data_IF_567990481769
#
_entry.id   IF_567990481769
#
_cell.length_a   1.000
_cell.length_b   1.000
_cell.length_c   1.000
_cell.angle_alpha   90.00
_cell.angle_beta   90.00
_cell.angle_gamma   90.00
#
_symmetry.space_group_name_H-M   'P 1'
#
loop_
_entity.id
_entity.type
_entity.pdbx_description
1 polymer ?
#
# COMPACT_ATOMS: atom_id res chain seq x y z
N UNK A 1 -4.70 20.42 6.56
CA UNK A 1 -3.58 20.08 5.76
C UNK A 1 -2.67 19.29 5.61
N UNK A 2 -1.81 19.59 6.45
CA UNK A 2 -0.23 19.08 6.70
C UNK A 2 -1.03 17.99 7.07
N UNK A 3 -1.60 17.27 7.79
CA UNK A 3 -2.08 15.88 8.08
C UNK A 3 -2.64 15.20 7.33
N UNK A 4 -3.22 15.66 6.37
CA UNK A 4 -3.76 14.79 5.60
C UNK A 4 -3.02 14.85 4.59
N UNK A 5 -2.51 15.82 4.16
CA UNK A 5 -1.59 15.19 2.61
C UNK A 5 -0.18 14.07 3.49
N UNK A 6 0.14 14.05 4.76
CA UNK A 6 1.20 13.03 5.35
C UNK A 6 -0.02 11.96 5.03
N UNK A 7 -1.52 11.80 5.75
CA UNK A 7 -1.60 10.62 5.53
C UNK A 7 -2.36 9.88 3.85
N UNK A 8 -2.05 10.76 3.04
CA UNK A 8 -2.73 10.60 1.99
C UNK A 8 -0.83 10.25 0.75
N UNK A 9 0.15 10.59 1.27
CA UNK A 9 1.51 10.07 1.14
C UNK A 9 1.37 8.65 1.13
N UNK A 10 1.23 8.31 3.16
CA UNK A 10 1.56 7.35 3.70
C UNK A 10 0.86 6.28 2.69
N UNK A 11 -0.37 6.62 2.33
CA UNK A 11 -1.59 5.72 1.62
C UNK A 11 -0.67 5.15 0.35
N UNK A 12 0.21 6.35 -1.04
CA UNK A 12 0.61 6.19 -1.75
C UNK A 12 1.60 5.42 -1.33
N UNK A 13 2.83 5.54 -0.81
CA UNK A 13 4.32 5.42 -0.50
C UNK A 13 3.84 4.26 0.31
N UNK A 14 3.09 3.14 0.09
CA UNK A 14 2.77 2.21 0.91
C UNK A 14 3.61 0.62 0.52
N UNK A 15 2.59 -0.39 0.82
CA UNK A 15 3.04 -1.76 0.46
C UNK A 15 3.09 -2.11 -1.02
N UNK A 16 2.22 -1.53 -1.58
CA UNK A 16 2.72 -1.45 -3.40
C UNK A 16 3.35 -1.07 -3.83
N UNK A 17 3.96 -0.09 -3.60
CA UNK A 17 5.42 1.06 -3.39
C UNK A 17 6.92 -0.12 -3.48
N UNK A 18 6.59 -1.12 -2.42
CA UNK A 18 7.35 -1.80 -1.91
C UNK A 18 7.55 -3.41 -2.56
N UNK A 19 6.41 -3.72 -3.02
CA UNK A 19 6.29 -4.73 -4.00
C UNK A 19 6.42 -4.30 -5.58
N UNK A 20 6.81 -3.62 -5.69
CA UNK A 20 6.45 -2.93 -7.14
C UNK A 20 8.39 -3.12 -8.17
N UNK A 21 9.13 -3.55 -7.26
CA UNK A 21 10.30 -4.24 -8.23
C UNK A 21 10.43 -5.73 -8.33
N UNK A 22 9.44 -6.61 -7.61
CA UNK A 22 9.71 -7.89 -7.65
C UNK A 22 7.97 -7.81 -8.70
N UNK A 23 7.50 -7.10 -8.77
CA UNK A 23 6.14 -7.37 -10.09
C UNK A 23 7.28 -6.75 -11.62
N UNK A 24 8.33 -5.90 -11.95
CA UNK A 24 8.93 -5.25 -12.55
C UNK A 24 9.60 -6.63 -13.13
N UNK A 25 10.22 -7.05 -12.13
CA UNK A 25 10.91 -8.49 -12.33
C UNK A 25 10.13 -9.31 -13.30
N UNK A 26 9.08 -9.61 -13.34
CA UNK A 26 7.99 -10.22 -14.45
C UNK A 26 7.78 -9.65 -15.67
N UNK A 27 7.86 -8.72 -16.00
CA UNK A 27 7.91 -7.51 -17.26
C UNK A 27 9.17 -7.02 -17.93
N UNK A 28 10.14 -6.87 -16.88
CA UNK A 28 11.35 -6.55 -17.47
C UNK A 28 11.13 -4.83 -17.16
N UNK A 29 12.27 -4.53 -17.77
CA UNK A 29 12.40 -3.04 -17.36
C UNK A 29 11.52 -2.17 -18.02
N UNK A 30 11.88 -2.45 -19.59
CA UNK A 30 11.00 -1.09 -20.85
C UNK A 30 9.47 -1.75 -20.41
N UNK A 31 8.50 -2.70 -20.70
CA UNK A 31 7.39 -3.17 -20.10
C UNK A 31 6.88 -2.58 -18.51
N UNK A 32 7.96 -3.15 -17.40
CA UNK A 32 6.88 -2.66 -16.47
C UNK A 32 6.75 -0.26 -16.41
N UNK A 33 7.93 0.00 -16.73
CA UNK A 33 8.19 1.07 -17.17
C UNK A 33 6.79 1.81 -17.63
N UNK A 34 6.35 1.34 -18.51
CA UNK A 34 5.32 1.06 -19.37
C UNK A 34 3.99 1.02 -19.28
N UNK A 35 3.87 -0.18 -18.26
CA UNK A 35 2.70 -0.46 -17.44
C UNK A 35 2.51 0.39 -16.38
N UNK A 36 3.69 0.88 -15.68
CA UNK A 36 3.85 2.01 -14.31
C UNK A 36 3.02 3.67 -15.12
N UNK A 37 3.87 4.00 -16.03
CA UNK A 37 3.55 5.22 -16.63
C UNK A 37 1.75 4.70 -16.99
N UNK A 38 1.21 4.13 -17.32
CA UNK A 38 -0.36 3.86 -18.00
C UNK A 38 -0.96 3.89 -16.49
N UNK A 39 -0.57 3.14 -15.65
CA UNK A 39 -1.42 2.92 -14.54
C UNK A 39 -1.40 4.39 -13.33
N UNK A 40 -0.21 4.84 -13.61
CA UNK A 40 -0.79 6.56 -13.10
C UNK A 40 -0.94 7.41 -13.67
N UNK A 41 -1.53 7.34 -15.19
CA UNK A 41 -2.30 8.32 -16.08
C UNK A 41 -3.51 7.64 -15.87
N UNK A 42 -4.02 6.67 -15.58
CA UNK A 42 -5.14 6.06 -15.34
C UNK A 42 -6.11 6.29 -13.81
N UNK A 43 -5.08 6.38 -13.29
CA UNK A 43 -5.07 6.92 -11.83
C UNK A 43 -5.25 8.15 -11.71
N UNK A 44 -4.17 8.77 -12.27
CA UNK A 44 -4.61 10.52 -11.88
C UNK A 44 -6.16 11.33 -12.78
N UNK A 45 -6.01 10.61 -13.93
CA UNK A 45 -7.36 10.82 -14.29
C UNK A 45 -8.58 10.37 -13.95
N UNK A 46 -8.86 8.97 -12.72
CA UNK A 46 -9.71 8.66 -11.80
C UNK A 46 -9.73 9.79 -10.59
N UNK A 47 -8.48 10.03 -9.97
CA UNK A 47 -8.78 11.46 -8.88
C UNK A 47 -9.19 12.31 -10.03
N UNK A 48 -8.69 13.31 -10.72
CA UNK A 48 -9.55 14.11 -11.46
C UNK A 48 -10.78 13.82 -11.66
N UNK A 49 -11.36 13.32 -12.21
CA UNK A 49 -13.01 12.57 -11.94
C UNK A 49 -13.40 12.95 -11.10
N UNK A 50 -13.27 12.10 -10.16
CA UNK A 50 -13.68 12.20 -8.63
C UNK A 50 -13.51 13.76 -7.99
N UNK A 51 -12.63 14.08 -7.75
CA UNK A 51 -12.15 15.63 -7.78
C UNK A 51 -13.16 16.50 -8.30
N UNK A 52 -13.58 16.37 -9.55
CA UNK A 52 -14.43 17.55 -10.55
C UNK A 52 -16.22 16.73 -9.73
N UNK A 53 -16.59 15.20 -9.59
CA UNK A 53 -17.17 15.01 -9.53
C UNK A 53 -18.05 15.54 -7.79
N UNK A 54 -16.59 15.28 -6.51
CA UNK A 54 -16.91 15.93 -5.18
C UNK A 54 -17.51 17.56 -5.36
N UNK A 55 -17.36 18.23 -6.06
CA UNK A 55 -18.16 19.83 -6.32
C UNK A 55 -19.57 20.01 -6.52
N UNK A 56 -20.10 18.68 -6.96
CA UNK A 56 -21.34 18.78 -6.45
C UNK A 56 -22.37 17.99 -5.32
N UNK A 57 -21.13 17.69 -4.14
CA UNK A 57 -21.62 17.54 -2.81
C UNK A 57 -21.33 18.39 -1.46
N UNK A 58 -22.28 18.54 -0.74
CA UNK A 58 -21.86 19.70 0.34
C UNK A 58 -20.55 19.27 0.83
N UNK A 59 -19.80 20.28 1.50
CA UNK A 59 -18.47 19.77 1.91
C UNK A 59 -18.97 19.33 3.23
N UNK A 60 -18.34 18.52 3.30
CA UNK A 60 -18.41 17.48 4.81
C UNK A 60 -18.80 16.06 4.68
N UNK A 61 -19.67 16.10 3.58
CA UNK A 61 -19.97 14.42 3.65
C UNK A 61 -19.86 13.64 2.15
N UNK A 62 -18.91 14.55 1.47
CA UNK A 62 -18.02 13.81 0.03
C UNK A 62 -17.35 12.53 0.48
N UNK A 63 -18.50 11.50 0.43
CA UNK A 63 -17.81 10.58 -0.19
C UNK A 63 -18.50 9.25 -1.01
N UNK A 64 -17.63 8.53 -1.46
CA UNK A 64 -17.84 7.46 -2.55
C UNK A 64 -19.70 7.48 -2.28
N UNK A 65 -20.12 6.89 -1.49
CA UNK A 65 -21.21 6.53 -1.10
C UNK A 65 -22.30 7.52 -1.10
N UNK A 66 -22.13 9.02 -0.77
CA UNK A 66 -22.74 10.28 -1.51
C UNK A 66 -22.50 10.13 -2.74
N UNK A 67 -21.25 10.27 -3.56
CA UNK A 67 -21.15 10.53 -4.63
C UNK A 67 -22.11 9.47 -5.76
N UNK A 68 -21.88 8.15 -5.08
CA UNK A 68 -23.25 7.12 -5.87
C UNK A 68 -24.67 7.48 -5.98
N UNK A 69 -25.45 7.86 -4.44
CA UNK A 69 -26.33 8.36 -4.68
C UNK A 69 -26.76 9.59 -5.61
N UNK A 70 -26.06 10.69 -5.83
CA UNK A 70 -26.61 11.42 -6.74
C UNK A 70 -26.53 10.62 -8.17
N UNK A 71 -25.90 9.87 -8.43
CA UNK A 71 -25.55 9.10 -9.62
C UNK A 71 -26.31 8.44 -9.93
N UNK A 72 -26.38 7.07 -9.32
CA UNK A 72 -27.06 5.35 -9.14
C UNK A 72 -27.33 5.55 -7.75
N UNK A 73 -28.77 5.78 -6.79
CA UNK A 73 -28.70 5.48 -6.27
C UNK A 73 -28.71 3.97 -5.31
N UNK A 74 -29.40 3.44 -6.29
CA UNK A 74 -29.58 1.62 -6.36
C UNK A 74 -28.15 0.73 -6.46
N UNK A 75 -26.72 1.40 -7.05
CA UNK A 75 -25.75 0.71 -6.60
C UNK A 75 -24.61 1.44 -5.54
N UNK A 76 -25.13 2.39 -5.04
CA UNK A 76 -24.78 2.52 -3.66
C UNK A 76 -23.74 1.54 -2.60
N UNK A 77 -24.71 0.89 -2.63
CA UNK A 77 -24.55 -0.33 -1.48
C UNK A 77 -23.49 -0.95 -2.15
N UNK A 78 -23.46 -1.45 -3.14
CA UNK A 78 -22.62 -2.39 -4.56
C UNK A 78 -20.96 -1.58 -3.90
N UNK A 79 -20.94 -0.27 -4.30
CA UNK A 79 -19.86 0.17 -4.44
C UNK A 79 -19.44 0.69 -2.92
N UNK A 80 -20.12 0.73 -2.02
CA UNK A 80 -19.59 0.74 -0.58
C UNK A 80 -19.40 -0.85 -0.48
N UNK A 81 -19.70 -1.69 -0.70
CA UNK A 81 -19.40 -3.07 -0.26
C UNK A 81 -17.92 -3.46 -0.62
N UNK A 82 -17.78 -3.13 -2.21
CA UNK A 82 -16.59 -3.04 -3.14
C UNK A 82 -15.32 -2.44 -2.13
N UNK A 83 -15.78 -1.59 -1.81
CA UNK A 83 -14.85 -0.69 -1.04
C UNK A 83 -14.50 -1.62 0.32
N UNK A 84 -15.16 -2.03 0.92
CA UNK A 84 -14.96 -2.60 2.27
C UNK A 84 -14.01 -3.69 2.08
N UNK A 85 -14.46 -4.80 0.76
CA UNK A 85 -13.93 -5.78 0.67
C UNK A 85 -12.75 -5.85 0.17
N UNK A 86 -12.31 -4.56 -0.49
CA UNK A 86 -10.81 -4.01 -0.79
C UNK A 86 -10.14 -3.70 0.24
N UNK A 87 -10.63 -2.54 1.12
CA UNK A 87 -9.87 -2.28 2.54
C UNK A 87 -9.73 -3.75 3.49
N UNK A 88 -10.28 -4.88 3.88
CA UNK A 88 -10.35 -6.02 4.19
C UNK A 88 -9.10 -6.83 3.52
N UNK A 89 -8.80 -6.73 2.33
CA UNK A 89 -7.96 -7.68 1.42
C UNK A 89 -6.54 -6.81 1.67
N UNK A 90 -6.74 -5.36 1.88
CA UNK A 90 -5.70 -5.08 1.84
C UNK A 90 -4.66 -5.02 3.36
N UNK A 91 -5.79 -5.04 4.26
CA UNK A 91 -5.24 -5.39 5.83
C UNK A 91 -4.58 -7.11 5.66
N UNK A 92 -5.59 -7.51 5.05
CA UNK A 92 -4.65 -8.97 5.07
C UNK A 92 -3.57 -9.05 4.36
N UNK A 93 -3.35 -8.61 3.53
CA UNK A 93 -1.92 -8.17 3.17
C UNK A 93 -0.80 -7.77 3.68
N UNK A 94 -1.44 -6.59 4.50
CA UNK A 94 -0.64 -6.00 5.63
C UNK A 94 0.39 -7.16 6.51
N UNK A 95 -0.81 -7.89 7.20
CA UNK A 95 -0.77 -9.03 7.80
C UNK A 95 0.17 -10.14 7.70
N UNK A 96 0.06 -10.59 6.45
CA UNK A 96 0.89 -11.42 5.81
C UNK A 96 2.69 -11.07 5.62
N UNK A 97 2.22 -9.67 5.39
CA UNK A 97 4.08 -9.09 5.21
C UNK A 97 4.51 -9.01 6.41
N UNK A 98 3.92 -8.74 7.53
CA UNK A 98 4.15 -8.90 8.93
C UNK A 98 4.54 -10.54 9.52
N UNK A 99 3.98 -10.52 9.19
CA UNK A 99 4.11 -12.28 9.52
C UNK A 99 5.28 -13.03 8.71
N UNK A 100 5.63 -12.50 7.51
CA UNK A 100 6.92 -12.62 6.78
C UNK A 100 7.99 -12.53 7.34
N UNK A 101 7.79 -10.88 7.92
CA UNK A 101 9.16 -10.10 8.03
C UNK A 101 9.65 -10.45 9.25
N UNK A 102 8.66 -10.44 10.24
CA UNK A 102 8.60 -10.34 12.10
C UNK A 102 10.27 -11.60 12.38
N UNK A 103 9.37 -12.77 12.04
CA UNK A 103 10.49 -13.95 12.36
C UNK A 103 11.66 -13.85 11.57
N UNK A 104 11.87 -13.71 10.43
CA UNK A 104 13.27 -13.00 10.16
C UNK A 104 13.97 -12.37 11.05
N UNK A 105 13.44 -11.13 11.18
CA UNK A 105 14.02 -10.01 12.41
C UNK A 105 14.17 -10.80 13.53
N UNK A 106 12.97 -11.29 14.02
CA UNK A 106 13.84 -11.79 15.44
C UNK A 106 14.75 -13.04 15.62
N UNK A 107 15.11 -13.50 14.94
CA UNK A 107 16.04 -14.77 14.11
C UNK A 107 17.31 -13.76 14.26
N UNK A 108 17.30 -12.92 13.39
CA UNK A 108 18.54 -12.01 13.79
C UNK A 108 18.85 -11.78 14.98
N UNK A 109 17.86 -10.76 15.88
CA UNK A 109 18.40 -10.83 16.81
C UNK A 109 18.80 -11.90 17.85
N UNK A 110 18.71 -12.81 18.27
CA UNK A 110 18.79 -14.26 18.24
C UNK A 110 17.97 -14.93 19.28
N UNK A 111 17.23 -14.64 19.21
CA UNK A 111 15.66 -15.33 19.52
C UNK A 111 15.87 -17.00 19.62
N UNK A 112 16.83 -17.40 19.44
CA UNK A 112 17.11 -18.86 19.60
C UNK A 112 18.06 -19.43 20.62
N UNK A 113 18.76 -17.82 20.29
CA UNK A 113 20.04 -17.85 22.03
C UNK A 113 19.47 -17.63 22.80
N UNK A 114 18.44 -16.81 23.16
CA UNK A 114 17.29 -16.64 23.95
C UNK A 114 16.85 -17.61 24.49
N UNK A 115 16.19 -18.58 23.82
CA UNK A 115 15.15 -19.63 24.27
C UNK A 115 13.96 -19.94 23.98
N UNK A 116 13.58 -18.76 23.00
CA UNK A 116 12.16 -18.27 23.03
C UNK A 116 11.82 -18.42 21.54
N UNK A 117 11.10 -19.55 21.52
CA UNK A 117 10.82 -20.86 20.24
C UNK A 117 9.68 -19.84 19.54
N UNK A 118 8.59 -19.36 20.63
CA UNK A 118 7.99 -18.28 19.95
C UNK A 118 7.69 -17.32 19.03
N UNK A 119 8.98 -16.95 19.23
CA UNK A 119 9.20 -15.92 18.17
C UNK A 119 9.69 -15.95 16.72
N UNK A 120 10.11 -17.41 16.56
CA UNK A 120 10.15 -17.41 15.06
C UNK A 120 9.31 -18.02 14.81
N UNK A 121 7.46 -18.13 15.22
CA UNK A 121 6.46 -18.80 14.99
C UNK A 121 5.63 -16.89 14.08
N UNK A 122 5.30 -17.53 13.00
CA UNK A 122 4.81 -16.39 11.96
C UNK A 122 3.02 -16.41 12.66
N UNK A 123 2.69 -17.23 13.79
CA UNK A 123 1.15 -16.91 13.32
C UNK A 123 1.22 -16.31 15.03
N UNK A 124 2.09 -16.30 15.88
CA UNK A 124 2.29 -15.43 16.89
C UNK A 124 2.45 -14.03 16.62
N UNK A 125 3.28 -13.62 15.85
CA UNK A 125 3.44 -12.12 15.04
C UNK A 125 2.19 -11.53 14.75
N UNK A 126 1.63 -12.52 13.58
CA UNK A 126 0.54 -11.87 13.04
C UNK A 126 -0.81 -11.51 14.69
N UNK A 127 -0.98 -12.70 15.28
CA UNK A 127 -1.81 -12.34 16.68
C UNK A 127 -1.52 -10.86 17.18
N UNK A 128 -0.17 -10.99 17.88
CA UNK A 128 0.07 -9.86 18.68
C UNK A 128 -0.15 -8.38 17.61
N UNK A 129 0.48 -8.52 16.77
CA UNK A 129 0.60 -6.92 15.61
C UNK A 129 -1.15 -6.92 15.86
N UNK A 130 -2.13 -7.85 15.31
CA UNK A 130 -3.54 -7.51 15.48
C UNK A 130 -4.48 -7.04 16.59
N UNK A 131 -3.89 -7.64 18.32
CA UNK A 131 -4.24 -7.12 19.19
C UNK A 131 -4.04 -6.03 19.77
N UNK A 132 -2.34 -5.96 19.78
CA UNK A 132 -1.71 -4.63 20.20
C UNK A 132 -1.80 -3.36 19.52
N UNK A 133 -1.54 -3.44 17.90
CA UNK A 133 -1.69 -2.16 17.03
C UNK A 133 -3.00 -2.42 16.11
N UNK A 134 -3.45 -3.25 15.49
CA UNK A 134 -5.03 -3.21 14.78
C UNK A 134 -6.05 -3.11 15.79
N UNK A 135 -5.90 -3.36 16.68
CA UNK A 135 -7.13 -3.73 17.31
C UNK A 135 -7.06 -1.98 17.99
N UNK A 136 -6.12 -1.57 18.59
CA UNK A 136 -6.35 -0.13 19.38
C UNK A 136 -6.76 1.34 18.62
N UNK A 137 -6.00 1.10 17.45
CA UNK A 137 -5.97 1.49 16.46
C UNK A 137 -7.06 2.19 15.55
N UNK A 138 -8.07 1.14 15.19
CA UNK A 138 -9.30 0.88 14.57
C UNK A 138 -9.98 1.62 15.27
N UNK A 139 -10.06 2.37 17.26
CA UNK A 139 -11.14 2.73 17.46
C UNK A 139 -11.17 4.18 17.13
N UNK A 140 -9.79 4.50 17.08
CA UNK A 140 -10.04 6.17 16.78
C UNK A 140 -11.04 7.10 15.67
N UNK A 141 -12.02 7.64 15.87
CA UNK A 141 -12.71 8.40 14.77
C UNK A 141 -12.29 9.37 14.08
N UNK A 142 -11.30 10.07 14.28
CA UNK A 142 -10.38 10.88 13.85
C UNK A 142 -8.92 10.73 13.13
N UNK A 143 -8.98 10.45 11.85
CA UNK A 143 -7.58 10.62 11.20
C UNK A 143 -6.45 11.34 11.84
N UNK A 144 -6.76 12.33 12.04
CA UNK A 144 -5.59 13.39 12.61
C UNK A 144 -4.77 12.62 13.92
N UNK A 145 -5.08 11.78 14.34
CA UNK A 145 -4.61 10.97 15.52
C UNK A 145 -3.44 10.02 14.71
N UNK A 146 -3.36 9.43 13.31
CA UNK A 146 -2.66 8.66 12.60
C UNK A 146 -1.31 9.69 11.81
N UNK A 147 -1.76 10.59 11.94
CA UNK A 147 -0.49 12.19 11.84
C UNK A 147 0.74 11.58 11.77
N UNK A 148 1.20 11.12 13.15
CA UNK A 148 2.43 10.99 14.06
C UNK A 148 2.71 9.40 13.14
N UNK A 149 2.02 7.92 13.54
CA UNK A 149 2.45 7.15 12.52
C UNK A 149 3.00 7.36 11.22
N UNK A 150 2.12 7.93 10.54
CA UNK A 150 2.09 7.77 8.71
C UNK A 150 3.85 9.13 9.04
N UNK A 151 3.93 9.58 9.54
CA UNK A 151 5.25 10.70 9.68
C UNK A 151 6.15 9.60 10.22
N UNK A 152 6.70 8.74 11.28
CA UNK A 152 7.47 7.86 11.30
C UNK A 152 7.27 6.86 10.19
N UNK A 153 6.71 6.60 9.46
CA UNK A 153 6.46 5.25 8.22
C UNK A 153 7.26 6.07 7.33
N UNK A 154 6.58 7.59 7.20
CA UNK A 154 7.45 8.06 5.80
C UNK A 154 8.64 8.02 5.80
N UNK A 155 9.32 8.21 6.83
CA UNK A 155 10.77 8.48 7.41
C UNK A 155 11.47 6.96 7.28
N UNK A 156 10.52 6.01 7.48
CA UNK A 156 10.80 4.97 7.45
C UNK A 156 11.32 4.20 6.30
N UNK A 157 10.37 4.08 5.23
CA UNK A 157 10.77 4.71 3.78
C UNK A 157 11.61 4.71 3.25
N UNK A 158 11.76 6.46 3.66
CA UNK A 158 12.90 7.06 3.15
C UNK A 158 14.31 6.60 3.30
N UNK A 159 14.59 6.15 4.59
CA UNK A 159 15.71 5.24 4.83
C UNK A 159 15.66 3.85 4.11
N UNK A 160 14.61 3.09 3.78
CA UNK A 160 15.09 1.94 3.02
C UNK A 160 15.29 1.79 1.60
N UNK A 161 15.20 3.50 1.25
CA UNK A 161 15.13 4.12 -0.02
C UNK A 161 16.68 4.49 -0.29
N UNK A 162 17.42 5.10 0.86
CA UNK A 162 18.55 5.41 0.85
C UNK A 162 19.24 3.94 1.16
N UNK A 163 19.57 2.98 1.81
CA UNK A 163 19.65 1.52 1.90
C UNK A 163 20.16 0.91 1.25
N UNK A 164 18.84 1.34 0.16
CA UNK A 164 18.97 1.12 -1.28
C UNK A 164 19.81 1.03 -2.56
N UNK A 165 19.59 2.54 -2.46
CA UNK A 165 20.59 3.01 -3.41
C UNK A 165 22.01 3.20 -2.77
N UNK A 166 22.55 2.74 -1.47
CA UNK A 166 23.66 3.16 -0.69
C UNK A 166 24.57 1.82 -1.52
N UNK A 167 23.38 0.43 -1.32
CA UNK A 167 24.20 -1.22 -1.43
C UNK A 167 23.65 -1.19 -2.86
N UNK A 168 23.20 -0.39 -3.63
CA UNK A 168 23.14 -0.51 -5.20
C UNK A 168 24.62 0.09 -5.90
N UNK A 169 25.26 0.98 -4.94
CA UNK A 169 25.98 1.68 -5.49
C UNK A 169 27.55 1.12 -5.18
N UNK A 170 27.54 0.33 -3.99
CA UNK A 170 28.85 -0.66 -3.02
C UNK A 170 29.00 -1.41 -4.19
N UNK A 171 28.32 -1.95 -4.69
CA UNK A 171 28.63 -3.17 -5.59
C UNK A 171 28.25 -4.11 -4.21
N UNK A 172 27.96 -4.39 -3.50
CA UNK A 172 27.87 -5.02 -2.60
C UNK A 172 27.38 -6.72 -2.46
N UNK A 173 26.45 -6.93 -3.83
CA UNK A 173 25.96 -7.98 -4.48
C UNK A 173 26.58 -8.53 -5.50
N UNK A 174 26.99 -9.66 -4.69
CA UNK A 174 28.08 -10.73 -5.81
C UNK A 174 27.43 -10.98 -7.04
N UNK A 175 25.91 -10.77 -6.97
CA UNK A 175 25.30 -11.83 -8.24
C UNK A 175 24.22 -10.74 -8.36
N UNK A 176 24.42 -9.65 -9.09
CA UNK A 176 23.97 -9.06 -10.25
C UNK A 176 23.23 -9.79 -10.94
N UNK A 177 21.99 -9.57 -10.79
CA UNK A 177 20.97 -10.25 -11.79
C UNK A 177 21.13 -10.16 -13.31
N UNK A 178 20.79 -10.64 -14.37
CA UNK A 178 20.19 -9.93 -15.82
C UNK A 178 19.23 -8.91 -15.81
N UNK A 179 19.90 -7.80 -16.22
CA UNK A 179 18.83 -6.90 -16.92
C UNK A 179 18.28 -6.99 -18.32
N UNK A 180 17.29 -7.72 -18.38
CA UNK A 180 16.57 -8.27 -19.38
C UNK A 180 15.87 -6.64 -19.60
N UNK A 181 15.68 -5.95 -20.81
CA UNK A 181 14.54 -5.22 -21.50
C UNK A 181 13.54 -5.35 -21.17
N UNK A 182 12.79 -6.59 -21.89
CA UNK A 182 12.28 -6.82 -22.20
C UNK A 182 12.11 -8.59 -21.58
N UNK A 183 11.29 -8.83 -20.53
CA UNK A 183 11.46 -10.30 -19.90
C UNK A 183 9.49 -10.76 -20.08
N UNK A 184 9.47 -11.86 -20.82
CA UNK A 184 8.08 -11.96 -20.82
C UNK A 184 7.87 -13.25 -19.91
N UNK A 185 7.05 -13.49 -19.20
CA UNK A 185 6.89 -14.85 -18.29
C UNK A 185 5.89 -15.44 -18.56
N UNK A 186 4.84 -14.78 -19.32
CA UNK A 186 3.62 -15.43 -19.81
C UNK A 186 3.01 -14.52 -19.28
N UNK A 187 1.04 -15.12 -19.59
CA UNK A 187 -0.22 -14.31 -19.03
C UNK A 187 0.00 -14.46 -18.06
N UNK A 188 0.32 -16.22 -17.70
CA UNK A 188 -0.37 -16.09 -15.99
C UNK A 188 0.82 -15.12 -14.83
N UNK A 189 1.68 -14.92 -15.55
CA UNK A 189 3.12 -14.30 -14.72
C UNK A 189 2.56 -12.80 -14.80
N UNK A 190 1.87 -12.33 -15.49
CA UNK A 190 1.45 -11.01 -15.94
C UNK A 190 0.30 -10.36 -15.33
N UNK A 191 -0.67 -11.46 -15.27
CA UNK A 191 -2.05 -11.25 -14.54
C UNK A 191 -1.79 -11.11 -12.84
N UNK A 192 -1.16 -11.99 -12.52
CA UNK A 192 -0.51 -11.78 -10.98
C UNK A 192 0.14 -10.68 -10.53
N UNK A 193 1.05 -9.84 -11.63
CA UNK A 193 1.95 -8.67 -11.05
C UNK A 193 1.23 -7.62 -11.15
N UNK A 194 0.06 -7.44 -12.53
CA UNK A 194 -0.78 -6.34 -12.45
C UNK A 194 -1.40 -5.68 -11.52
N UNK A 195 -2.33 -6.94 -10.97
CA UNK A 195 -2.80 -6.43 -9.62
C UNK A 195 -1.82 -5.03 -8.81
N UNK A 196 -0.70 -5.58 -8.76
CA UNK A 196 0.54 -5.03 -7.44
C UNK A 196 0.15 -3.89 -8.22
N UNK A 197 0.36 -3.76 -9.38
CA UNK A 197 1.21 -1.77 -9.83
C UNK A 197 -0.06 -1.50 -9.85
N UNK A 198 -1.21 -1.50 -9.91
CA UNK A 198 -2.34 -1.02 -9.72
C UNK A 198 -2.73 -0.69 -8.32
N UNK A 199 -2.46 -1.56 -7.46
CA UNK A 199 -2.48 -1.43 -6.10
C UNK A 199 -2.00 -0.02 -5.57
N UNK A 200 -0.91 -0.20 -6.12
CA UNK A 200 0.31 0.55 -5.72
C UNK A 200 -0.29 2.14 -5.98
N UNK A 201 -0.91 2.74 -6.90
CA UNK A 201 -2.20 3.63 -7.41
C UNK A 201 -2.98 3.70 -6.68
N UNK A 202 -3.62 3.15 -5.52
CA UNK A 202 -4.76 3.45 -5.29
C UNK A 202 -5.25 4.22 -3.65
N UNK A 203 -5.08 5.18 -4.33
CA UNK A 203 -5.44 6.12 -3.04
C UNK A 203 -7.11 7.25 -3.04
N UNK A 204 -7.56 6.86 -3.87
CA UNK A 204 -9.02 7.28 -4.59
C UNK A 204 -9.88 7.32 -3.22
N UNK A 205 -10.09 6.21 -2.27
CA UNK A 205 -10.97 6.52 -1.05
C UNK A 205 -10.71 7.55 -0.03
N UNK A 206 -9.25 7.75 -0.30
CA UNK A 206 -8.61 8.68 0.88
C UNK A 206 -8.63 9.95 0.60
N UNK A 207 -8.80 10.57 -0.90
CA UNK A 207 -8.73 11.75 -1.21
C UNK A 207 -10.66 12.75 -0.66
N UNK A 208 -11.62 11.68 -1.01
CA UNK A 208 -12.46 12.24 -0.91
C UNK A 208 -12.49 12.73 0.52
N UNK A 209 -12.06 12.04 1.30
CA UNK A 209 -11.82 12.34 2.87
C UNK A 209 -11.18 13.75 3.06
N UNK A 210 -10.15 14.27 2.63
CA UNK A 210 -9.23 15.31 2.15
C UNK A 210 -9.59 16.31 2.22
N UNK A 211 -10.84 16.52 0.88
CA UNK A 211 -11.26 18.04 0.25
C UNK A 211 -11.94 17.96 1.63
N UNK A 212 -12.69 17.31 1.80
CA UNK A 212 -13.17 17.46 3.40
C UNK A 212 -12.83 18.64 4.21
N UNK A 213 -11.60 19.21 4.19
CA UNK A 213 -11.11 20.27 4.87
C UNK A 213 -10.38 21.40 4.40
#
# INVERSE_FOLDING_TARGET
MLSSTMNLLNTIIGAGTLAMPSAMSHFGILLGVILILWCGVTSAFGLYLQSRCSRYIDRGSSSFFALSQLTYPNAAVLFDTAIAIKCFGVGVSYMIIIGDLMPAVAEQFGSEALGWPFLSDRKFWITAFFLFFIIPLSFPKKLDSLKYISFVSLISIGYLVILVVYHCAEDSYPNKGEISPIKWLGPVQALRSLPVVVFAYTCHQNVSTIELR
#
